data_IF_355528418356
#
_entry.id   IF_355528418356
#
_cell.length_a   1.000
_cell.length_b   1.000
_cell.length_c   1.000
_cell.angle_alpha   90.00
_cell.angle_beta   90.00
_cell.angle_gamma   90.00
#
_symmetry.space_group_name_H-M   'P 1'
#
loop_
_entity.id
_entity.type
_entity.pdbx_description
1 polymer ?
#
# COMPACT_ATOMS: atom_id res chain seq x y z
N UNK A 1 -13.55 -4.67 -22.04
CA UNK A 1 -13.07 -3.70 -22.47
C UNK A 1 -12.01 -3.22 -21.09
N UNK A 2 -12.60 -3.05 -19.83
CA UNK A 2 -11.28 -2.81 -18.61
C UNK A 2 -10.76 -4.32 -17.70
N UNK A 3 -11.17 -5.50 -18.03
CA UNK A 3 -10.59 -6.88 -17.89
C UNK A 3 -10.17 -7.45 -19.08
N UNK A 4 -10.10 -6.57 -20.09
CA UNK A 4 -9.53 -6.96 -21.52
C UNK A 4 -8.47 -6.50 -21.95
N UNK A 5 -6.72 -7.16 -21.56
CA UNK A 5 -5.60 -6.30 -21.65
C UNK A 5 -5.41 -6.33 -22.74
N UNK A 6 -4.54 -5.22 -22.81
CA UNK A 6 -3.59 -4.52 -24.38
C UNK A 6 -4.76 -2.89 -24.31
N UNK A 7 -5.03 -2.79 -25.69
CA UNK A 7 -5.53 -0.99 -26.10
C UNK A 7 -6.55 -1.05 -26.06
N UNK A 8 -7.82 -2.04 -25.77
CA UNK A 8 -8.92 -1.78 -24.85
C UNK A 8 -9.04 -0.76 -23.51
N UNK A 9 -8.31 -2.07 -22.53
CA UNK A 9 -8.27 -1.49 -21.00
C UNK A 9 -7.71 0.28 -21.18
N UNK A 10 -6.23 0.18 -22.45
CA UNK A 10 -5.82 1.46 -21.81
C UNK A 10 -6.45 2.64 -22.68
N UNK A 11 -8.12 2.74 -23.26
CA UNK A 11 -8.56 3.60 -24.13
C UNK A 11 -9.74 4.08 -22.89
N UNK A 12 -10.39 2.56 -22.32
CA UNK A 12 -11.04 3.14 -21.54
C UNK A 12 -10.43 3.60 -19.96
N UNK A 13 -9.19 2.93 -19.42
CA UNK A 13 -8.64 3.92 -18.59
C UNK A 13 -8.51 5.62 -18.46
N UNK A 14 -7.91 5.37 -19.88
CA UNK A 14 -7.69 7.42 -20.20
C UNK A 14 -9.03 7.98 -20.21
N UNK A 15 -10.14 7.49 -20.80
CA UNK A 15 -11.40 7.90 -20.34
C UNK A 15 -12.00 8.40 -19.18
N UNK A 16 -11.74 6.95 -18.02
CA UNK A 16 -12.14 7.31 -16.86
C UNK A 16 -11.24 8.30 -16.21
N UNK A 17 -10.13 8.76 -16.48
CA UNK A 17 -9.48 9.53 -16.10
C UNK A 17 -9.48 11.12 -16.43
N UNK A 18 -10.14 11.43 -17.72
CA UNK A 18 -10.09 12.48 -18.03
C UNK A 18 -11.68 12.92 -17.88
N UNK A 19 -12.37 12.16 -17.24
CA UNK A 19 -13.03 12.63 -16.23
C UNK A 19 -13.53 13.84 -15.65
N UNK A 20 -14.46 14.80 -15.75
CA UNK A 20 -14.49 15.82 -14.82
C UNK A 20 -14.87 14.88 -12.86
N UNK A 21 -14.68 15.26 -12.02
CA UNK A 21 -14.49 14.69 -10.31
C UNK A 21 -15.96 14.51 -10.33
N UNK A 22 -17.10 15.45 -10.76
CA UNK A 22 -18.35 15.75 -10.72
C UNK A 22 -19.09 14.73 -11.07
N UNK A 23 -18.60 14.13 -12.87
CA UNK A 23 -19.36 12.99 -13.93
C UNK A 23 -18.60 11.64 -12.62
N UNK A 24 -17.71 11.53 -12.09
CA UNK A 24 -16.99 10.61 -11.86
C UNK A 24 -17.55 9.99 -10.54
N UNK A 25 -17.98 11.26 -9.57
CA UNK A 25 -18.79 11.15 -8.30
C UNK A 25 -20.68 10.64 -9.25
N UNK A 26 -20.66 10.96 -9.90
CA UNK A 26 -22.12 10.70 -10.20
C UNK A 26 -22.16 9.44 -10.39
N UNK A 27 -21.19 9.11 -11.44
CA UNK A 27 -20.97 7.38 -12.21
C UNK A 27 -20.42 6.29 -10.74
N UNK A 28 -20.44 6.78 -10.03
CA UNK A 28 -19.83 5.86 -8.48
C UNK A 28 -21.24 6.26 -7.79
N UNK A 29 -22.33 7.19 -7.56
CA UNK A 29 -23.23 6.94 -7.24
C UNK A 29 -24.60 6.74 -7.88
N UNK A 30 -24.77 6.88 -9.09
CA UNK A 30 -25.81 6.97 -9.49
C UNK A 30 -26.76 5.21 -9.64
N UNK A 31 -26.01 4.50 -9.86
CA UNK A 31 -26.42 2.77 -9.99
C UNK A 31 -25.44 2.03 -9.66
N UNK A 32 -26.19 0.73 -9.48
CA UNK A 32 -25.43 -0.69 -9.20
C UNK A 32 -24.57 -1.11 -10.79
N UNK A 33 -24.99 -0.59 -11.56
CA UNK A 33 -24.25 -0.48 -12.73
C UNK A 33 -23.35 0.18 -13.21
N UNK A 34 -23.17 1.46 -12.80
CA UNK A 34 -21.85 2.55 -12.92
C UNK A 34 -21.36 1.94 -12.05
N UNK A 35 -21.51 2.18 -10.78
CA UNK A 35 -20.89 2.41 -9.76
C UNK A 35 -19.87 0.76 -10.00
N UNK A 36 -20.15 -0.05 -10.82
CA UNK A 36 -19.42 -1.57 -11.38
C UNK A 36 -18.55 -1.20 -12.23
N UNK A 37 -18.78 0.00 -12.69
CA UNK A 37 -17.52 0.30 -13.54
C UNK A 37 -16.06 0.99 -13.10
N UNK A 38 -16.58 1.74 -11.99
CA UNK A 38 -15.92 2.65 -11.16
C UNK A 38 -15.09 1.53 -10.32
N UNK A 39 -15.72 0.14 -10.04
CA UNK A 39 -15.37 -0.83 -9.12
C UNK A 39 -14.46 -1.62 -9.94
N UNK A 40 -14.86 -2.05 -11.16
CA UNK A 40 -13.79 -2.51 -11.79
C UNK A 40 -12.37 -2.13 -12.59
N UNK A 41 -12.87 -0.87 -12.52
CA UNK A 41 -11.59 0.22 -12.90
C UNK A 41 -10.63 0.00 -11.45
N UNK A 42 -10.88 0.04 -10.73
CA UNK A 42 -10.22 -0.05 -9.00
C UNK A 42 -9.56 -1.52 -8.96
N UNK A 43 -10.04 -2.37 -9.23
CA UNK A 43 -9.60 -3.14 -9.44
C UNK A 43 -8.55 -4.23 -10.50
N UNK A 44 -8.80 -3.75 -11.70
CA UNK A 44 -8.14 -4.29 -12.50
C UNK A 44 -6.86 -3.13 -12.53
N UNK A 45 -5.49 -3.91 -13.05
CA UNK A 45 -4.27 -3.42 -13.30
C UNK A 45 -4.70 -1.93 -14.41
N UNK A 46 -2.95 -1.56 -13.98
CA UNK A 46 -2.95 -0.62 -14.66
C UNK A 46 -2.50 -0.52 -15.86
N UNK A 47 -2.87 -0.46 -17.55
CA UNK A 47 -2.97 -1.10 -18.66
C UNK A 47 -0.91 -0.33 -18.64
N UNK A 48 -0.46 -0.89 -19.26
CA UNK A 48 0.99 -0.32 -19.43
C UNK A 48 1.21 0.74 -19.97
N UNK A 49 2.18 1.25 -18.95
CA UNK A 49 2.11 2.97 -19.61
C UNK A 49 1.66 4.06 -18.94
N UNK A 50 0.58 3.28 -17.94
CA UNK A 50 -0.45 4.01 -17.30
C UNK A 50 -0.07 3.93 -15.79
N UNK A 51 0.93 3.64 -15.39
CA UNK A 51 1.21 3.62 -13.92
C UNK A 51 0.51 4.55 -12.48
N UNK A 52 -0.06 5.71 -13.11
CA UNK A 52 -0.56 6.84 -12.31
C UNK A 52 -2.15 6.74 -12.63
N UNK A 53 -3.01 5.80 -13.02
CA UNK A 53 -4.34 5.27 -13.13
C UNK A 53 -5.05 5.41 -11.73
N UNK A 54 -4.55 4.48 -10.97
CA UNK A 54 -5.57 4.41 -9.40
C UNK A 54 -5.19 5.62 -8.89
N UNK A 55 -3.92 6.24 -9.22
CA UNK A 55 -3.72 7.32 -8.16
C UNK A 55 -4.64 8.78 -8.97
N UNK A 56 -4.35 8.89 -10.29
CA UNK A 56 -5.67 9.77 -10.63
C UNK A 56 -7.06 9.91 -10.33
N UNK A 57 -7.57 7.96 -10.41
CA UNK A 57 -8.95 7.86 -10.12
C UNK A 57 -9.30 8.30 -9.26
N UNK A 58 -8.48 7.75 -7.57
CA UNK A 58 -9.06 7.82 -6.35
C UNK A 58 -8.58 9.82 -5.83
N UNK A 59 -7.56 10.04 -6.68
CA UNK A 59 -7.36 11.59 -6.70
C UNK A 59 -8.44 12.41 -6.47
N UNK A 60 -8.87 11.98 -7.71
CA UNK A 60 -10.53 12.58 -8.01
C UNK A 60 -11.39 12.63 -6.96
N UNK A 61 -11.78 11.64 -6.46
CA UNK A 61 -12.84 10.67 -5.57
C UNK A 61 -12.83 11.12 -4.18
N UNK A 62 -11.32 11.31 -3.79
CA UNK A 62 -10.87 11.41 -2.32
C UNK A 62 -11.66 12.77 -1.56
N UNK A 63 -11.86 14.02 -2.18
CA UNK A 63 -12.34 15.20 -2.07
C UNK A 63 -13.34 14.96 -1.89
N UNK A 64 -14.39 14.04 -2.21
CA UNK A 64 -15.80 13.52 -2.34
C UNK A 64 -15.87 12.19 -1.47
N UNK A 65 -15.15 11.63 -0.38
CA UNK A 65 -15.09 10.40 -0.20
C UNK A 65 -16.09 10.34 0.90
N UNK A 66 -16.29 11.78 1.75
CA UNK A 66 -17.67 11.74 2.79
C UNK A 66 -18.67 11.26 2.17
N UNK A 67 -19.14 11.87 1.14
CA UNK A 67 -20.41 11.82 0.52
C UNK A 67 -20.59 10.05 -0.29
N UNK A 68 -19.66 10.07 -0.49
CA UNK A 68 -19.56 8.64 -1.27
C UNK A 68 -19.82 7.60 -0.07
N UNK A 69 -19.24 7.81 0.91
CA UNK A 69 -19.59 6.97 2.08
C UNK A 69 -20.72 6.62 2.61
N UNK A 70 -21.90 7.89 2.46
CA UNK A 70 -23.22 7.77 3.00
C UNK A 70 -24.07 7.21 1.70
N UNK A 71 -23.41 7.10 0.28
CA UNK A 71 -24.00 6.56 -0.33
C UNK A 71 -24.30 5.06 -0.45
N UNK A 72 -25.77 4.96 -1.29
CA UNK A 72 -25.97 3.63 -1.10
C UNK A 72 -24.88 2.43 -1.74
N UNK A 73 -24.40 3.17 -3.11
CA UNK A 73 -23.68 2.50 -3.78
C UNK A 73 -22.04 3.07 -3.59
N UNK A 74 -21.93 4.60 -3.81
CA UNK A 74 -20.53 4.37 -3.46
C UNK A 74 -19.59 4.00 -2.14
N UNK A 75 -20.30 4.30 -1.15
CA UNK A 75 -19.49 3.47 0.21
C UNK A 75 -18.85 2.02 -0.70
N UNK A 76 -18.89 1.57 -1.42
CA UNK A 76 -18.44 0.45 -2.21
C UNK A 76 -17.07 0.91 -2.82
N UNK A 77 -16.85 2.09 -3.09
CA UNK A 77 -15.99 2.58 -3.80
C UNK A 77 -14.71 3.33 -2.60
N UNK A 78 -15.53 3.86 -1.63
CA UNK A 78 -14.07 3.73 -0.71
C UNK A 78 -13.94 2.58 -0.29
N UNK A 79 -14.71 1.43 0.69
CA UNK A 79 -14.15 0.55 0.95
C UNK A 79 -13.08 -0.27 -0.09
N UNK A 80 -13.22 -0.03 -1.66
CA UNK A 80 -12.32 -0.70 -2.29
C UNK A 80 -11.31 -0.20 -2.35
N UNK A 81 -10.75 1.24 -2.29
CA UNK A 81 -9.90 1.97 -2.40
C UNK A 81 -8.94 1.52 -1.08
N UNK A 82 -9.18 0.97 0.11
CA UNK A 82 -8.46 0.91 1.05
C UNK A 82 -7.63 -0.46 0.67
N UNK A 83 -8.31 -1.27 0.49
CA UNK A 83 -7.77 -2.59 -0.03
C UNK A 83 -6.85 -2.56 -1.15
N UNK A 84 -6.46 -1.42 -2.01
CA UNK A 84 -5.48 -0.93 -3.05
C UNK A 84 -4.28 -1.13 -2.50
N UNK A 85 -3.53 -1.81 -2.24
CA UNK A 85 -2.34 -1.93 -2.02
C UNK A 85 -1.27 -0.53 -2.35
N UNK A 86 -0.59 -0.11 -1.20
CA UNK A 86 0.39 1.44 -1.42
C UNK A 86 1.68 1.34 -2.25
N UNK A 87 2.27 -0.10 -2.56
CA UNK A 87 3.22 -0.58 -3.25
C UNK A 87 2.80 -1.47 -4.33
N UNK A 88 2.67 -1.55 -5.73
CA UNK A 88 2.84 -2.23 -6.80
C UNK A 88 3.19 -1.85 -8.36
N UNK A 89 3.08 -2.71 -8.76
CA UNK A 89 3.90 -2.06 -10.24
C UNK A 89 2.71 -2.04 -11.45
N UNK A 90 1.75 -3.17 -10.90
CA UNK A 90 0.12 -2.85 -11.67
C UNK A 90 -1.19 -1.97 -10.86
N UNK A 91 -0.66 -2.06 -10.12
CA UNK A 91 -2.30 -1.74 -9.18
C UNK A 91 -1.60 -0.81 -7.67
N UNK A 92 -1.89 0.47 -7.77
CA UNK A 92 -1.29 0.79 -6.24
C UNK A 92 -1.95 2.09 -6.23
N UNK A 93 -2.21 2.44 -4.86
CA UNK A 93 -2.94 3.64 -4.31
C UNK A 93 -1.89 4.45 -3.59
N UNK A 94 -1.57 5.78 -3.53
CA UNK A 94 -0.35 6.33 -3.14
C UNK A 94 -1.04 6.07 -1.31
N UNK A 95 -0.08 5.90 -0.10
CA UNK A 95 -0.55 6.39 0.78
C UNK A 95 -0.87 7.00 1.24
N UNK A 96 -0.16 8.34 1.06
CA UNK A 96 -0.79 9.76 0.98
C UNK A 96 -1.88 9.93 1.14
N UNK A 97 -2.72 9.12 -0.16
CA UNK A 97 -4.11 9.38 -0.59
C UNK A 97 -5.41 8.85 0.29
N UNK A 98 -4.62 7.48 0.34
CA UNK A 98 -5.47 6.84 1.84
C UNK A 98 -5.51 7.66 2.92
N UNK A 99 -4.37 8.53 3.35
CA UNK A 99 -4.57 9.16 4.33
C UNK A 99 -5.08 10.48 4.47
N UNK A 100 -5.50 10.91 2.98
CA UNK A 100 -6.30 11.77 2.83
C UNK A 100 -7.60 11.73 3.09
N UNK A 101 -8.27 10.36 2.08
CA UNK A 101 -9.05 9.85 2.43
C UNK A 101 -10.00 9.77 4.02
N UNK A 102 -9.18 8.95 4.67
CA UNK A 102 -9.32 8.42 6.11
C UNK A 102 -9.63 9.83 6.99
N UNK A 103 -8.71 10.72 6.59
CA UNK A 103 -8.72 12.38 7.37
C UNK A 103 -10.28 12.78 7.15
N UNK A 104 -10.45 12.79 5.94
CA UNK A 104 -11.71 13.53 5.45
C UNK A 104 -12.90 13.02 5.93
N UNK A 105 -12.83 11.11 6.13
CA UNK A 105 -13.82 10.72 6.81
C UNK A 105 -13.70 10.94 8.23
N UNK A 106 -12.72 11.35 8.60
CA UNK A 106 -12.83 11.09 10.60
C UNK A 106 -13.39 12.67 10.93
N UNK A 107 -13.04 13.83 10.11
CA UNK A 107 -13.85 14.61 10.05
C UNK A 107 -15.70 14.89 9.98
N UNK A 108 -15.97 13.88 9.23
CA UNK A 108 -17.70 13.77 9.38
C UNK A 108 -17.96 12.39 9.79
N UNK A 109 -17.55 11.57 11.07
CA UNK A 109 -17.33 10.52 11.59
C UNK A 109 -18.62 10.78 12.11
N UNK A 110 -19.56 11.78 12.97
CA UNK A 110 -20.64 11.89 12.99
C UNK A 110 -21.84 11.71 12.05
N UNK A 111 -21.84 12.39 11.14
CA UNK A 111 -22.55 11.67 9.81
C UNK A 111 -22.56 10.75 9.77
N UNK A 112 -21.37 9.76 9.49
CA UNK A 112 -20.86 8.96 8.77
C UNK A 112 -21.52 7.41 9.36
N UNK A 113 -21.75 8.13 10.99
CA UNK A 113 -22.54 6.77 12.06
C UNK A 113 -23.41 6.54 11.77
N UNK A 114 -24.46 7.82 11.27
CA UNK A 114 -25.76 7.84 11.11
C UNK A 114 -26.36 6.76 10.05
N UNK A 115 -25.54 6.72 8.85
CA UNK A 115 -25.80 5.52 7.67
C UNK A 115 -25.37 4.09 7.95
N UNK A 116 -26.20 3.08 7.20
CA UNK A 116 -25.50 2.00 7.69
C UNK A 116 -23.69 1.83 7.10
N UNK A 117 -23.92 2.78 5.59
CA UNK A 117 -23.16 2.59 4.67
C UNK A 117 -21.50 3.36 5.05
N UNK A 118 -22.18 4.63 6.17
CA UNK A 118 -21.03 5.06 6.59
C UNK A 118 -20.13 4.46 7.99
N UNK A 119 -21.54 3.52 8.18
CA UNK A 119 -20.33 2.86 9.73
C UNK A 119 -20.53 2.05 8.91
N UNK A 120 -20.32 1.07 7.95
CA UNK A 120 -19.66 0.10 7.31
C UNK A 120 -18.47 0.73 6.57
N UNK A 121 -18.56 1.90 5.89
CA UNK A 121 -16.84 2.64 5.84
C UNK A 121 -16.23 2.87 7.26
N UNK A 122 -16.63 3.07 7.76
CA UNK A 122 -15.76 3.22 9.12
C UNK A 122 -15.23 2.15 9.58
N UNK A 123 -15.73 1.13 10.21
CA UNK A 123 -15.12 -0.13 10.14
C UNK A 123 -14.06 -1.12 9.62
N UNK A 124 -14.54 -0.64 8.01
CA UNK A 124 -13.30 -1.28 6.95
C UNK A 124 -12.51 -0.56 7.04
N UNK A 125 -12.14 1.05 7.12
CA UNK A 125 -11.09 1.37 7.16
C UNK A 125 -10.63 1.36 8.88
N UNK A 126 -10.81 0.71 9.54
CA UNK A 126 -10.24 1.03 11.28
C UNK A 126 -10.09 2.38 11.81
N UNK A 127 -11.07 3.14 11.46
CA UNK A 127 -11.33 4.65 11.94
C UNK A 127 -11.74 5.00 13.23
N UNK A 128 -11.98 3.69 13.76
CA UNK A 128 -11.49 4.09 15.37
C UNK A 128 -10.14 3.76 15.78
N UNK A 129 -9.43 2.83 15.22
CA UNK A 129 -7.57 3.17 15.24
C UNK A 129 -7.32 4.25 14.54
N UNK A 130 -7.97 4.92 13.82
CA UNK A 130 -7.29 6.17 13.04
C UNK A 130 -7.70 7.32 14.85
N UNK A 131 -8.69 7.71 15.39
CA UNK A 131 -8.78 8.45 16.52
C UNK A 131 -7.93 8.35 17.72
N UNK A 132 -8.02 6.50 17.69
CA UNK A 132 -7.64 6.48 19.37
C UNK A 132 -6.18 5.97 19.15
N UNK A 133 -5.16 5.39 18.25
CA UNK A 133 -4.32 4.71 18.28
C UNK A 133 -3.81 5.12 16.32
N UNK A 134 -3.01 6.17 16.35
CA UNK A 134 -2.74 6.54 14.98
C UNK A 134 -1.48 5.64 14.20
N UNK A 135 -0.42 5.46 14.95
CA UNK A 135 0.53 4.73 14.53
C UNK A 135 -0.36 2.83 14.12
N UNK A 136 -0.74 2.66 14.70
CA UNK A 136 -1.06 1.47 14.70
C UNK A 136 -2.00 1.24 13.44
N UNK A 137 -3.13 2.34 13.41
CA UNK A 137 -3.84 2.77 11.77
C UNK A 137 -2.46 2.46 10.46
N UNK A 138 -1.84 3.37 10.96
CA UNK A 138 -0.15 3.28 9.86
C UNK A 138 0.29 1.91 9.42
N UNK A 139 0.39 1.11 10.54
CA UNK A 139 0.79 -0.56 10.54
C UNK A 139 -0.44 -1.16 9.99
N UNK A 140 -1.48 -1.26 9.83
CA UNK A 140 -2.54 -1.75 9.76
C UNK A 140 -2.55 -1.13 7.82
N UNK A 141 -2.65 -0.03 7.92
CA UNK A 141 -2.87 0.32 6.73
C UNK A 141 -2.00 -0.24 5.06
N UNK A 142 -0.59 -0.07 6.17
CA UNK A 142 0.46 -0.95 5.05
C UNK A 142 1.02 -2.36 5.02
N UNK A 143 0.23 -3.01 6.24
CA UNK A 143 -0.05 -4.49 5.97
C UNK A 143 -1.10 -4.38 4.85
N UNK A 144 -1.63 -4.11 4.50
CA UNK A 144 -2.85 -4.13 3.96
C UNK A 144 -1.76 -4.55 2.34
N UNK A 145 -0.57 -4.10 2.30
CA UNK A 145 -0.02 -4.01 1.06
C UNK A 145 0.62 -5.17 1.10
N UNK A 146 0.27 -6.71 1.72
CA UNK A 146 0.54 -7.72 1.69
C UNK A 146 2.31 -7.81 2.28
N UNK A 147 3.05 -9.16 2.30
CA UNK A 147 4.21 -8.88 2.48
C UNK A 147 5.18 -8.70 0.88
N UNK A 148 4.95 -7.58 0.60
CA UNK A 148 5.57 -6.57 -0.42
C UNK A 148 6.85 -6.00 0.24
N UNK A 149 7.85 -6.99 0.03
CA UNK A 149 9.36 -7.17 -0.75
C UNK A 149 9.81 -6.39 0.86
N UNK A 150 9.68 -7.65 2.27
CA UNK A 150 10.56 -7.01 3.02
C UNK A 150 12.04 -7.35 2.49
N UNK A 151 12.65 -5.77 3.03
CA UNK A 151 13.95 -5.75 3.41
C UNK A 151 14.36 -5.01 2.26
N UNK A 152 14.21 -3.69 1.82
CA UNK A 152 15.01 -2.33 2.07
C UNK A 152 15.20 -1.66 3.16
N UNK A 153 15.86 -2.38 4.00
CA UNK A 153 16.10 -1.64 5.46
C UNK A 153 16.44 -0.20 5.08
N UNK A 154 15.63 0.41 5.98
CA UNK A 154 15.94 2.07 5.60
C UNK A 154 17.06 2.62 5.99
N UNK A 155 17.76 3.39 5.92
CA UNK A 155 19.08 3.90 5.40
C UNK A 155 19.38 3.77 6.62
N UNK A 156 19.02 4.06 7.87
CA UNK A 156 19.45 4.06 9.26
C UNK A 156 19.95 3.08 10.03
N UNK A 157 18.79 1.68 9.99
CA UNK A 157 18.47 0.21 9.76
C UNK A 157 20.04 -0.10 9.25
N UNK A 158 20.03 0.36 7.88
CA UNK A 158 21.80 -0.13 7.76
C UNK A 158 22.96 -0.19 7.86
N UNK A 159 22.67 1.50 8.50
CA UNK A 159 23.78 1.92 8.98
C UNK A 159 24.21 1.23 10.62
N UNK A 160 23.26 1.24 11.27
CA UNK A 160 23.25 0.20 12.37
C UNK A 160 23.74 -0.69 12.13
N UNK A 161 23.13 -1.55 11.33
CA UNK A 161 23.72 -2.96 11.00
C UNK A 161 25.17 -2.87 10.51
N UNK A 162 25.75 -2.07 9.81
CA UNK A 162 27.11 -1.72 9.28
C UNK A 162 27.79 -1.52 10.37
N UNK A 163 27.46 -0.73 11.63
CA UNK A 163 28.22 -0.35 12.74
C UNK A 163 28.49 -1.90 13.80
N UNK A 164 27.45 -2.75 13.51
CA UNK A 164 27.40 -4.11 13.92
C UNK A 164 28.79 -4.97 13.80
N UNK A 165 28.55 -5.03 12.44
CA UNK A 165 29.34 -6.24 11.37
C UNK A 165 31.08 -5.41 11.79
N UNK A 166 31.00 -4.18 11.60
CA UNK A 166 32.26 -3.35 11.73
C UNK A 166 33.32 -3.85 13.08
N UNK A 167 32.65 -3.85 13.79
CA UNK A 167 32.96 -4.01 15.64
C UNK A 167 34.05 -5.77 15.41
N UNK A 168 34.15 -6.84 14.62
CA UNK A 168 34.09 -7.97 14.75
C UNK A 168 36.34 -8.00 15.12
N UNK A 169 37.11 -8.38 15.44
CA UNK A 169 38.30 -8.45 15.79
C UNK A 169 38.39 -9.42 15.11
N UNK A 170 39.46 -9.85 14.08
CA UNK A 170 39.86 -10.64 13.56
C UNK A 170 40.61 -11.77 14.71
N UNK A 171 40.65 -13.04 14.43
CA UNK A 171 40.89 -13.94 15.15
C UNK A 171 42.55 -14.61 14.94
N UNK A 172 43.29 -13.78 16.06
CA UNK A 172 45.08 -14.07 15.47
C UNK A 172 45.02 -15.30 15.10
N UNK A 173 46.23 -16.32 14.52
CA UNK A 173 46.80 -17.14 14.08
C UNK A 173 47.12 -17.98 14.94
N UNK A 174 46.92 -18.82 15.60
CA UNK A 174 47.63 -19.63 16.67
C UNK A 174 48.95 -20.17 15.94
N UNK A 175 50.03 -19.74 16.42
CA UNK A 175 50.81 -20.35 16.12
C UNK A 175 51.43 -21.60 16.94
N UNK A 176 51.41 -22.75 15.58
CA UNK A 176 51.78 -24.08 15.89
C UNK A 176 52.94 -23.96 16.48
N UNK A 177 53.46 -24.90 17.67
CA UNK A 177 54.45 -25.22 18.30
C UNK A 177 55.37 -25.76 17.38
N UNK A 178 56.39 -26.04 16.61
CA UNK A 178 57.41 -26.55 16.13
C UNK A 178 57.92 -27.48 17.35
N UNK A 179 57.67 -28.81 17.69
CA UNK A 179 58.49 -29.67 18.58
C UNK A 179 59.60 -30.34 17.80
N UNK A 180 60.79 -29.87 17.87
CA UNK A 180 62.17 -30.37 17.52
C UNK A 180 62.05 -31.88 17.99
N UNK A 181 62.41 -33.19 16.85
CA UNK A 181 62.91 -34.04 17.51
C UNK A 181 63.62 -34.21 17.02
N UNK A 182 65.00 -33.82 17.91
CA UNK A 182 66.02 -34.63 17.70
C UNK A 182 66.21 -36.12 18.20
N UNK A 183 66.97 -37.08 17.10
CA UNK A 183 67.41 -38.38 17.55
C UNK A 183 68.77 -38.36 16.53
N UNK A 184 69.83 -38.30 17.62
CA UNK A 184 71.35 -38.78 17.30
C UNK A 184 70.86 -40.07 16.60
N UNK A 185 72.13 -40.07 15.60
CA UNK A 185 73.03 -41.01 14.69
C UNK A 185 73.77 -41.62 16.51
N UNK A 186 73.65 -43.17 16.71
CA UNK A 186 75.10 -44.01 17.00
C UNK A 186 74.72 -45.79 16.53
N UNK A 187 75.37 -46.59 15.54
CA UNK A 187 76.76 -46.18 15.25
C UNK A 187 77.02 -47.78 16.55
N UNK A 188 76.65 -48.59 15.28
CA UNK A 188 77.89 -50.28 15.05
C UNK A 188 77.35 -51.09 14.08
#
# INVERSE_FOLDING_TARGET
MLKTPGQPSKVAQKSLTSLPADLLFQLATQSMATVNVVLAALANPAAPQNDFFHKALVGALAPRAPDLAQSLTGHNVVNAIVDIPSRGKERSVPFHLKQTVMASLADHEAALRESWFGRSVWRTWKGDKWKTRRSDWVKWAKEVDGPGDETTLKPWEKRKLEQQRGGQPRPQPRKERQEKVEVEEDGE
#
